data_IF_994373638831
#
_entry.id   IF_994373638831
#
_cell.length_a   1.000
_cell.length_b   1.000
_cell.length_c   1.000
_cell.angle_alpha   90.00
_cell.angle_beta   90.00
_cell.angle_gamma   90.00
#
_symmetry.space_group_name_H-M   'P 1'
#
loop_
_entity.id
_entity.type
_entity.pdbx_description
1 polymer ?
#
# COMPACT_ATOMS: atom_id res chain seq x y z
N UNK A 1 1.84 5.22 4.59
CA UNK A 1 3.40 5.38 4.23
C UNK A 1 2.95 5.82 2.78
N UNK A 2 2.60 7.31 2.65
CA UNK A 2 1.81 7.84 1.25
C UNK A 2 2.48 8.90 1.51
N UNK A 3 3.61 9.60 1.62
CA UNK A 3 4.33 10.59 1.59
C UNK A 3 4.53 10.39 -0.21
N UNK A 4 4.55 11.61 -0.58
CA UNK A 4 4.95 11.47 -1.67
C UNK A 4 6.30 11.50 -2.06
N UNK A 5 6.28 12.77 -1.17
CA UNK A 5 8.00 13.49 -0.49
C UNK A 5 9.24 12.74 -0.30
N UNK A 6 8.97 11.45 0.79
CA UNK A 6 9.83 10.53 1.07
C UNK A 6 9.28 9.62 -0.04
N UNK A 7 8.34 9.21 -0.64
CA UNK A 7 8.58 8.24 -1.87
C UNK A 7 9.39 8.70 -3.13
N UNK A 8 10.05 9.67 -3.67
CA UNK A 8 10.45 10.38 -4.62
C UNK A 8 12.01 10.92 -3.65
N UNK A 9 12.12 11.28 -2.42
CA UNK A 9 13.49 11.54 -2.14
C UNK A 9 14.70 10.10 -2.15
N UNK A 10 13.88 8.81 -1.68
CA UNK A 10 13.84 7.34 -1.32
C UNK A 10 14.24 6.99 -3.15
N UNK A 11 13.86 7.39 -4.47
CA UNK A 11 13.59 6.86 -5.51
C UNK A 11 15.47 7.85 -5.83
N UNK A 12 15.26 8.84 -5.43
CA UNK A 12 16.54 9.70 -5.57
C UNK A 12 18.27 9.58 -5.06
N UNK A 13 17.85 9.00 -3.82
CA UNK A 13 18.77 8.81 -3.09
C UNK A 13 19.33 7.47 -2.84
N UNK A 14 18.17 6.22 -3.10
CA UNK A 14 18.13 4.88 -2.72
C UNK A 14 17.72 4.19 -3.57
N UNK A 15 17.08 4.92 -4.85
CA UNK A 15 15.94 4.22 -5.53
C UNK A 15 16.89 3.63 -6.76
N UNK A 16 18.07 3.31 -7.08
CA UNK A 16 18.75 2.65 -7.63
C UNK A 16 18.97 1.05 -7.17
N UNK A 17 18.50 0.69 -5.46
CA UNK A 17 18.34 -0.29 -5.24
C UNK A 17 16.88 -0.80 -4.77
N UNK A 18 16.24 0.29 -5.57
CA UNK A 18 14.60 -0.48 -5.66
C UNK A 18 13.99 0.07 -3.96
N UNK A 19 14.42 0.82 -3.05
CA UNK A 19 13.85 1.19 -2.15
C UNK A 19 12.64 2.01 -1.49
N UNK A 20 12.63 2.69 -2.96
CA UNK A 20 11.24 3.28 -3.13
C UNK A 20 10.02 2.45 -3.77
N UNK A 21 10.12 1.28 -4.16
CA UNK A 21 9.13 0.37 -4.05
C UNK A 21 9.13 -0.57 -2.92
N UNK A 22 10.00 -0.70 -2.18
CA UNK A 22 9.88 -0.85 -1.00
C UNK A 22 8.80 -0.32 -0.03
N UNK A 23 9.16 1.09 0.41
CA UNK A 23 8.16 2.10 0.96
C UNK A 23 6.99 2.14 0.72
N UNK A 24 6.48 2.04 -0.83
CA UNK A 24 5.25 1.93 -1.65
C UNK A 24 4.62 0.51 -0.84
N UNK A 25 5.07 -0.46 -0.62
CA UNK A 25 4.77 -1.97 -0.30
C UNK A 25 4.78 -2.16 -1.30
N UNK A 26 5.60 -2.37 -2.59
CA UNK A 26 5.62 -3.54 -3.53
C UNK A 26 7.10 -3.89 -3.68
N UNK A 27 7.29 -5.22 -2.54
CA UNK A 27 8.57 -5.79 -1.80
C UNK A 27 8.86 -6.51 -3.45
N UNK A 28 8.10 -7.15 -3.98
CA UNK A 28 8.61 -8.07 -5.18
C UNK A 28 9.37 -7.66 -6.36
N UNK A 29 8.41 -6.66 -6.70
CA UNK A 29 9.10 -5.43 -7.36
C UNK A 29 10.53 -5.08 -6.97
N UNK A 30 10.87 -4.48 -5.96
CA UNK A 30 11.67 -3.78 -5.50
C UNK A 30 12.79 -4.65 -5.33
N UNK A 31 12.49 -5.93 -4.67
CA UNK A 31 13.91 -7.63 -5.01
C UNK A 31 14.22 -7.40 -6.24
N UNK A 32 13.01 -7.49 -7.19
CA UNK A 32 13.23 -7.64 -8.61
C UNK A 32 14.24 -6.73 -9.25
N UNK A 33 14.45 -5.49 -9.26
CA UNK A 33 15.15 -4.21 -9.76
C UNK A 33 16.65 -4.26 -8.70
N UNK A 34 16.44 -4.56 -7.13
CA UNK A 34 17.40 -4.59 -6.27
C UNK A 34 18.59 -6.17 -7.60
N UNK A 35 17.61 -6.83 -7.65
CA UNK A 35 18.46 -8.58 -7.89
C UNK A 35 19.00 -8.16 -9.46
N UNK A 36 18.09 -7.51 -10.69
CA UNK A 36 18.72 -6.88 -11.69
C UNK A 36 20.17 -6.01 -11.90
N UNK A 37 20.13 -5.13 -11.12
CA UNK A 37 20.99 -3.80 -10.45
C UNK A 37 22.32 -5.18 -10.20
N UNK A 38 22.03 -5.88 -9.55
CA UNK A 38 23.24 -6.94 -8.62
C UNK A 38 23.43 -7.93 -10.05
N UNK A 39 22.50 -8.44 -10.42
CA UNK A 39 23.07 -9.68 -11.82
C UNK A 39 23.84 -8.65 -13.15
N UNK A 40 23.02 -7.74 -13.44
CA UNK A 40 23.78 -6.72 -14.32
C UNK A 40 25.23 -5.98 -13.93
N UNK A 41 25.50 -5.92 -12.89
CA UNK A 41 26.73 -5.54 -12.35
C UNK A 41 27.75 -6.71 -12.19
N UNK A 42 27.12 -7.75 -11.67
CA UNK A 42 28.12 -8.52 -11.67
C UNK A 42 28.54 -9.49 -13.24
N UNK A 43 27.27 -9.67 -14.27
CA UNK A 43 28.02 -9.62 -15.51
C UNK A 43 28.78 -8.65 -16.43
N UNK A 44 28.65 -7.38 -16.15
CA UNK A 44 29.28 -6.28 -16.80
C UNK A 44 30.39 -6.52 -17.48
N UNK A 45 31.39 -7.46 -17.06
CA UNK A 45 32.72 -7.78 -17.29
C UNK A 45 32.65 -8.29 -18.22
N UNK A 46 31.51 -9.11 -18.58
CA UNK A 46 31.72 -10.15 -20.17
C UNK A 46 30.71 -9.14 -20.76
N UNK A 47 30.33 -7.68 -21.09
CA UNK A 47 29.66 -7.22 -21.80
C UNK A 47 28.19 -7.41 -22.08
N UNK A 48 27.48 -8.18 -21.63
CA UNK A 48 26.71 -8.95 -21.23
C UNK A 48 25.85 -8.25 -20.07
N UNK A 49 26.39 -8.24 -19.74
CA UNK A 49 25.87 -7.51 -18.08
C UNK A 49 25.49 -5.71 -18.38
N UNK A 50 25.66 -5.28 -19.11
CA UNK A 50 25.39 -3.77 -19.66
C UNK A 50 24.18 -3.73 -20.63
N UNK A 51 23.68 -4.87 -20.96
CA UNK A 51 21.96 -5.44 -21.25
C UNK A 51 20.98 -5.00 -20.18
N UNK A 52 21.57 -5.68 -19.48
CA UNK A 52 20.73 -5.95 -17.95
C UNK A 52 20.70 -4.74 -16.94
N UNK A 53 21.38 -3.86 -17.44
CA UNK A 53 21.85 -2.39 -17.18
C UNK A 53 21.14 -1.44 -17.43
N UNK A 54 20.79 -1.65 -18.47
CA UNK A 54 20.27 -0.31 -19.65
C UNK A 54 19.15 -0.49 -19.27
N UNK A 55 18.51 -2.09 -19.68
CA UNK A 55 16.77 -2.34 -18.97
C UNK A 55 16.40 -1.61 -17.67
N UNK A 56 17.66 -2.17 -16.70
CA UNK A 56 17.51 -1.51 -15.18
C UNK A 56 17.33 0.09 -15.10
N UNK A 57 18.36 0.51 -16.00
CA UNK A 57 18.02 2.24 -15.67
C UNK A 57 17.00 3.00 -16.27
N UNK A 58 16.72 1.88 -17.78
CA UNK A 58 15.25 2.34 -18.28
C UNK A 58 14.21 2.58 -17.25
N UNK A 59 13.83 1.01 -16.71
CA UNK A 59 13.07 1.05 -15.34
C UNK A 59 13.06 1.76 -14.50
N UNK A 60 14.61 1.99 -13.79
CA UNK A 60 14.39 3.33 -12.77
C UNK A 60 14.18 4.79 -13.06
N UNK A 61 14.05 5.22 -14.31
CA UNK A 61 13.73 6.35 -14.85
C UNK A 61 11.92 6.10 -14.99
N UNK A 62 11.40 4.92 -15.79
CA UNK A 62 9.85 5.19 -15.69
C UNK A 62 9.50 4.92 -14.08
N UNK A 63 10.07 4.35 -13.39
CA UNK A 63 9.60 4.76 -11.77
C UNK A 63 9.19 6.02 -11.34
N UNK A 64 9.66 6.69 -11.71
CA UNK A 64 9.47 8.06 -11.25
C UNK A 64 7.81 8.65 -12.13
N UNK A 65 6.86 8.15 -12.78
CA UNK A 65 5.74 7.92 -12.99
C UNK A 65 4.88 7.10 -12.21
N UNK A 66 5.69 5.76 -12.24
CA UNK A 66 4.80 4.77 -11.61
C UNK A 66 4.65 4.80 -9.97
N UNK A 67 5.78 5.95 -9.32
CA UNK A 67 5.74 6.49 -7.71
C UNK A 67 4.19 7.09 -7.98
N UNK A 68 3.69 7.93 -8.55
CA UNK A 68 2.78 8.48 -8.62
C UNK A 68 1.13 7.76 -8.95
N UNK A 69 1.60 6.90 -9.66
CA UNK A 69 0.28 5.96 -9.50
C UNK A 69 0.24 4.85 -8.41
N UNK A 70 1.24 4.71 -7.78
CA UNK A 70 1.26 3.63 -6.42
C UNK A 70 0.40 4.43 -5.24
N UNK A 71 0.99 6.10 -5.07
CA UNK A 71 0.40 6.14 -4.22
C UNK A 71 -1.09 6.55 -4.32
N UNK A 72 -1.36 6.99 -5.53
CA UNK A 72 -2.73 6.78 -5.84
C UNK A 72 -3.76 5.65 -5.36
N UNK A 73 -3.29 4.30 -5.95
CA UNK A 73 -3.60 3.37 -5.53
C UNK A 73 -4.01 2.68 -4.47
N UNK A 74 -3.02 3.09 -3.52
CA UNK A 74 -2.66 3.13 -1.98
C UNK A 74 -3.91 4.16 -1.56
N UNK A 75 -4.20 5.41 -1.80
CA UNK A 75 -5.06 6.01 -1.51
C UNK A 75 -6.57 5.82 -1.61
N UNK A 76 -6.43 4.98 -2.51
CA UNK A 76 -7.91 4.56 -3.10
C UNK A 76 -7.98 3.13 -2.55
N UNK A 77 -7.42 2.29 -2.19
CA UNK A 77 -7.58 1.30 -1.10
C UNK A 77 -7.63 1.52 0.16
N UNK A 78 -7.17 3.12 0.75
CA UNK A 78 -7.72 3.03 1.57
C UNK A 78 -9.02 3.66 2.22
N UNK A 79 -9.14 4.34 1.41
CA UNK A 79 -11.07 4.75 1.08
C UNK A 79 -11.66 3.86 1.19
N UNK A 80 -11.63 2.45 0.05
CA UNK A 80 -12.52 1.46 0.01
C UNK A 80 -12.25 0.84 1.13
N UNK A 81 -11.49 0.44 1.63
CA UNK A 81 -11.06 -0.22 3.14
C UNK A 81 -12.61 0.57 4.59
N UNK A 82 -12.35 1.94 4.63
CA UNK A 82 -12.93 2.96 4.97
C UNK A 82 -14.35 2.76 4.96
N UNK A 83 -15.08 2.44 3.17
CA UNK A 83 -16.21 1.71 2.92
C UNK A 83 -16.61 0.74 3.59
N UNK A 84 -15.66 0.07 3.14
CA UNK A 84 -15.91 -1.39 3.74
C UNK A 84 -16.52 -1.59 5.08
N UNK A 85 -15.76 -1.07 6.26
CA UNK A 85 -15.37 -1.02 7.41
C UNK A 85 -16.90 -0.30 8.23
N UNK A 86 -17.37 1.09 7.04
CA UNK A 86 -18.70 1.63 7.54
C UNK A 86 -19.89 0.75 7.62
N UNK A 87 -19.99 -0.09 5.87
CA UNK A 87 -21.15 -0.85 5.77
C UNK A 87 -21.00 -1.74 6.54
N UNK A 88 -20.15 -2.71 7.33
CA UNK A 88 -19.72 -3.23 8.30
C UNK A 88 -20.66 -2.76 9.67
N UNK A 89 -19.61 -1.67 10.19
CA UNK A 89 -20.63 -0.63 11.32
C UNK A 89 -21.96 -0.54 11.29
N UNK A 90 -22.33 -0.12 10.10
CA UNK A 90 -24.10 0.16 9.66
C UNK A 90 -24.68 -1.05 9.89
N UNK A 91 -24.39 -2.48 9.94
CA UNK A 91 -24.75 -3.90 9.39
C UNK A 91 -25.05 -4.13 11.12
N UNK A 92 -24.02 -3.91 11.97
CA UNK A 92 -24.04 -4.21 13.20
C UNK A 92 -24.73 -3.34 13.71
N UNK A 93 -24.90 -2.55 13.57
CA UNK A 93 -26.00 -1.14 14.20
C UNK A 93 -27.23 -1.59 13.88
N UNK A 94 -27.55 -2.00 13.06
CA UNK A 94 -28.91 -2.55 12.36
C UNK A 94 -29.65 -3.59 13.30
N UNK A 95 -28.61 -4.89 13.72
CA UNK A 95 -28.53 -6.02 14.44
C UNK A 95 -28.88 -5.94 15.82
N UNK A 96 -28.36 -4.57 16.34
CA UNK A 96 -28.35 -4.06 17.22
C UNK A 96 -29.48 -3.48 18.36
N UNK A 97 -30.39 -2.50 16.83
CA UNK A 97 -31.60 -2.15 16.80
C UNK A 97 -32.61 -3.16 17.08
N UNK A 98 -32.63 -4.47 15.71
CA UNK A 98 -33.27 -5.33 15.90
C UNK A 98 -33.30 -6.39 17.37
N UNK A 99 -32.67 -6.20 18.06
CA UNK A 99 -32.53 -6.76 19.30
C UNK A 99 -33.13 -6.43 20.58
N UNK A 100 -32.92 -5.13 20.66
CA UNK A 100 -33.55 -4.02 21.40
C UNK A 100 -35.19 -4.26 21.09
N UNK A 101 -35.74 -4.26 19.76
CA UNK A 101 -37.18 -3.97 19.34
C UNK A 101 -37.58 -5.06 19.88
N UNK A 102 -36.50 -6.73 20.01
CA UNK A 102 -37.08 -8.03 20.52
C UNK A 102 -37.42 -7.69 22.12
N UNK A 103 -36.91 -6.93 22.38
CA UNK A 103 -36.58 -6.96 23.94
C UNK A 103 -35.40 -7.75 24.44
N UNK A 104 -34.93 -8.29 23.61
CA UNK A 104 -33.25 -8.77 24.51
C UNK A 104 -32.71 -8.31 24.72
N UNK A 105 -32.72 -6.67 24.65
CA UNK A 105 -31.31 -6.04 24.99
C UNK A 105 -32.29 -4.87 25.97
N UNK A 106 -31.56 -4.39 26.65
CA UNK A 106 -31.75 -3.01 26.80
C UNK A 106 -31.38 -1.92 26.93
N UNK A 107 -32.07 -0.80 26.77
CA UNK A 107 -31.34 0.51 26.23
C UNK A 107 -30.17 1.42 26.38
N UNK A 108 -29.75 0.63 28.05
CA UNK A 108 -28.04 1.14 27.90
C UNK A 108 -27.21 0.11 27.58
N UNK A 109 -27.71 -1.16 27.61
CA UNK A 109 -26.70 -1.93 26.69
C UNK A 109 -26.65 -1.90 25.29
N UNK A 110 -27.77 -1.34 24.76
CA UNK A 110 -27.60 -1.12 23.47
C UNK A 110 -26.72 0.39 23.41
N UNK A 111 -26.80 1.63 23.81
CA UNK A 111 -25.91 2.23 24.19
C UNK A 111 -24.40 2.49 24.68
N UNK A 112 -24.41 1.28 25.21
CA UNK A 112 -22.99 1.21 25.55
C UNK A 112 -22.25 0.27 24.27
N UNK A 113 -23.01 -0.62 24.00
CA UNK A 113 -22.47 -1.16 22.13
C UNK A 113 -22.13 -0.33 21.41
N UNK A 114 -23.74 0.68 21.28
CA UNK A 114 -23.11 1.59 19.79
C UNK A 114 -21.69 2.73 20.53
N UNK A 115 -21.54 2.92 21.29
CA UNK A 115 -20.68 3.39 21.85
C UNK A 115 -18.95 2.68 21.04
N UNK A 116 -19.19 1.27 22.20
CA UNK A 116 -17.73 0.79 21.54
C UNK A 116 -17.97 0.24 20.13
N UNK A 117 -18.89 0.05 19.13
CA UNK A 117 -18.68 0.15 18.21
C UNK A 117 -18.21 1.56 17.23
N UNK A 118 -18.54 2.30 17.60
CA UNK A 118 -18.00 3.50 16.91
C UNK A 118 -16.66 4.03 17.50
N UNK A 119 -16.33 3.80 18.45
CA UNK A 119 -15.03 3.69 18.88
C UNK A 119 -13.73 3.48 17.86
#
# INVERSE_FOLDING_TARGET
MNNPYIAYALWFFVGWLGAHRLYLGRFISGFFMMGLFFVGSAFAWIFIGWIFLIIWGIWWLMDVFLIGVCIEQNLKKDSFKKDLELKDKEEELKKLYELYEQNKITKAELEAKKEILFR
#
